data_IF_600440618530
#
_entry.id   IF_600440618530
#
_cell.length_a   1.000
_cell.length_b   1.000
_cell.length_c   1.000
_cell.angle_alpha   90.00
_cell.angle_beta   90.00
_cell.angle_gamma   90.00
#
_symmetry.space_group_name_H-M   'P 1'
#
loop_
_entity.id
_entity.type
_entity.pdbx_description
1 polymer ?
#
# COMPACT_ATOMS: atom_id res chain seq x y z
N UNK A 1 3.61 -11.54 -9.22
CA UNK A 1 3.99 -12.98 -9.28
C UNK A 1 4.55 -13.81 -8.59
N UNK A 2 4.68 -15.04 -8.76
CA UNK A 2 5.89 -15.43 -7.75
C UNK A 2 7.19 -15.30 -7.70
N UNK A 3 7.31 -14.43 -9.35
CA UNK A 3 8.80 -14.13 -9.49
C UNK A 3 9.28 -12.84 -9.03
N UNK A 4 8.63 -12.00 -8.23
CA UNK A 4 8.54 -10.65 -8.20
C UNK A 4 9.38 -10.65 -6.65
N UNK A 5 10.69 -9.86 -6.20
CA UNK A 5 11.37 -9.89 -5.34
C UNK A 5 10.78 -9.52 -4.36
N UNK A 6 11.25 -9.53 -3.03
CA UNK A 6 9.91 -8.73 -1.93
C UNK A 6 10.69 -7.70 -1.32
N UNK A 7 10.00 -6.49 -1.30
CA UNK A 7 10.11 -5.38 -0.57
C UNK A 7 10.22 -5.62 0.93
N UNK A 8 9.94 -6.45 1.65
CA UNK A 8 10.13 -6.77 3.39
C UNK A 8 11.26 -7.45 3.11
N UNK A 9 12.70 -6.88 3.85
CA UNK A 9 13.78 -7.08 3.90
C UNK A 9 14.58 -7.82 5.31
N UNK A 10 13.09 -7.15 6.28
CA UNK A 10 13.38 -7.66 7.58
C UNK A 10 12.44 -8.43 8.46
N UNK A 11 12.88 -9.48 9.21
CA UNK A 11 11.56 -10.32 10.16
C UNK A 11 10.76 -9.14 10.73
N UNK A 12 11.14 -8.09 11.31
CA UNK A 12 10.04 -6.80 11.62
C UNK A 12 9.27 -6.73 10.25
N UNK A 13 9.62 -6.72 8.87
CA UNK A 13 8.55 -6.49 7.71
C UNK A 13 8.11 -7.06 7.85
N UNK A 14 8.28 -8.47 8.19
CA UNK A 14 7.09 -9.71 7.38
C UNK A 14 6.05 -9.60 8.57
N UNK A 15 6.79 -9.27 10.07
CA UNK A 15 5.87 -9.09 11.36
C UNK A 15 4.74 -8.20 11.06
N UNK A 16 5.14 -7.00 10.65
CA UNK A 16 4.58 -5.71 10.65
C UNK A 16 3.32 -5.87 9.25
N UNK A 17 3.68 -6.18 8.00
CA UNK A 17 3.17 -7.09 6.70
C UNK A 17 1.96 -7.67 7.01
N UNK A 18 2.33 -8.81 7.55
CA UNK A 18 1.25 -10.25 8.18
C UNK A 18 -0.02 -8.94 8.90
N UNK A 19 -0.05 -7.92 9.47
CA UNK A 19 -0.89 -7.28 10.27
C UNK A 19 -1.16 -6.28 9.36
N UNK A 20 -1.28 -6.07 8.30
CA UNK A 20 -1.55 -4.85 7.61
C UNK A 20 -2.85 -4.41 7.08
N UNK A 21 -3.65 -5.94 6.71
CA UNK A 21 -4.77 -6.03 6.67
C UNK A 21 -6.24 -5.31 7.66
N UNK A 22 -5.37 -5.49 8.97
CA UNK A 22 -5.92 -5.39 10.34
C UNK A 22 -5.88 -3.82 10.72
N UNK A 23 -4.85 -3.21 10.03
CA UNK A 23 -4.79 -1.62 10.52
C UNK A 23 -5.90 -0.93 11.55
N UNK A 24 -7.06 -1.36 10.73
CA UNK A 24 -8.52 -0.38 11.32
C UNK A 24 -8.95 -0.91 12.41
N UNK A 25 -8.41 -1.82 13.07
CA UNK A 25 -8.72 -2.62 13.92
C UNK A 25 -7.46 -2.80 15.49
N UNK A 26 -7.17 -1.78 14.82
CA UNK A 26 -5.75 -1.54 15.77
C UNK A 26 -5.70 -0.39 17.05
N UNK A 27 -5.20 -0.42 18.37
CA UNK A 27 -5.32 0.58 18.63
C UNK A 27 -4.44 2.33 18.09
N UNK A 28 -4.64 3.29 18.63
CA UNK A 28 -4.09 4.05 18.28
C UNK A 28 -2.74 4.16 18.25
N UNK A 29 -2.06 3.86 19.39
CA UNK A 29 -0.43 3.62 19.15
C UNK A 29 -0.22 3.02 18.59
N UNK A 30 -0.51 1.26 17.91
CA UNK A 30 -0.46 0.32 17.37
C UNK A 30 -0.49 0.76 15.70
N UNK A 31 -1.82 1.48 15.58
CA UNK A 31 -1.79 1.87 14.23
C UNK A 31 -0.98 3.03 13.78
N UNK A 32 -0.78 3.67 14.56
CA UNK A 32 0.41 4.91 14.35
C UNK A 32 1.75 4.14 13.85
N UNK A 33 2.23 3.04 14.95
CA UNK A 33 3.71 2.21 14.18
C UNK A 33 3.25 1.65 12.96
N UNK A 34 2.29 0.87 12.62
CA UNK A 34 2.37 0.48 11.86
C UNK A 34 1.93 1.13 10.20
N UNK A 35 1.56 2.73 10.21
CA UNK A 35 1.30 3.91 9.44
C UNK A 35 2.45 3.99 9.06
N UNK A 36 3.58 4.04 10.59
CA UNK A 36 4.99 4.89 10.16
C UNK A 36 6.22 4.04 9.49
N UNK A 37 4.94 2.48 9.87
CA UNK A 37 6.02 1.36 8.52
C UNK A 37 5.33 1.21 7.52
N UNK A 38 4.44 1.49 6.97
CA UNK A 38 3.77 1.36 6.05
C UNK A 38 4.15 2.52 4.78
N UNK A 39 4.40 3.84 5.52
CA UNK A 39 4.78 4.70 5.05
C UNK A 39 6.67 4.38 4.58
N UNK A 40 7.54 3.84 5.06
CA UNK A 40 8.74 3.42 4.81
C UNK A 40 8.98 2.25 3.73
N UNK A 41 7.76 1.39 3.87
CA UNK A 41 7.97 0.29 2.95
C UNK A 41 7.36 0.91 1.36
N UNK A 42 6.38 1.87 1.29
CA UNK A 42 5.92 2.51 -0.04
C UNK A 42 6.64 3.13 -0.46
N UNK A 43 7.63 3.99 0.28
CA UNK A 43 8.99 4.56 -0.30
C UNK A 43 10.06 3.47 -1.26
N UNK A 44 10.28 2.31 -0.61
CA UNK A 44 10.97 1.39 -1.57
C UNK A 44 10.61 0.63 -2.22
N UNK A 45 8.85 0.23 -2.60
CA UNK A 45 8.22 0.16 -3.66
C UNK A 45 9.04 0.65 -5.30
N UNK A 46 9.48 -0.24 -5.91
CA UNK A 46 10.32 0.26 -7.56
C UNK A 46 8.46 0.47 -8.23
N UNK A 47 8.47 1.73 -8.89
CA UNK A 47 7.40 2.39 -9.44
C UNK A 47 6.71 2.75 -8.67
N UNK A 48 7.12 3.14 -7.36
CA UNK A 48 6.33 4.25 -6.75
C UNK A 48 5.82 5.54 -7.34
N UNK A 49 4.71 6.29 -7.52
CA UNK A 49 4.39 7.07 -8.34
C UNK A 49 5.52 7.81 -9.04
N UNK A 50 5.13 7.76 -10.50
CA UNK A 50 6.07 8.65 -11.15
C UNK A 50 6.60 10.19 -10.53
N UNK A 51 5.98 10.59 -10.05
CA UNK A 51 6.03 12.27 -9.78
C UNK A 51 6.31 12.32 -8.42
N UNK A 52 6.68 11.29 -7.65
CA UNK A 52 7.56 11.20 -6.33
C UNK A 52 6.46 11.68 -4.97
N UNK A 53 5.01 11.82 -5.18
CA UNK A 53 4.03 12.21 -4.84
C UNK A 53 3.82 11.52 -3.50
N UNK A 54 3.48 12.31 -2.35
CA UNK A 54 3.36 11.41 -0.89
C UNK A 54 2.26 10.35 -0.68
N UNK A 55 1.85 8.89 -0.39
CA UNK A 55 1.40 8.54 -0.10
C UNK A 55 0.35 8.70 1.10
N UNK A 56 -1.03 8.95 0.69
CA UNK A 56 -2.19 9.36 1.65
C UNK A 56 -2.95 7.67 1.69
N UNK A 57 -3.29 7.55 3.62
CA UNK A 57 -4.05 6.15 3.42
C UNK A 57 -5.11 6.79 3.51
N UNK A 58 -6.28 5.78 2.98
CA UNK A 58 -7.88 5.96 3.03
C UNK A 58 -8.24 4.56 3.37
N UNK A 59 -9.39 4.98 4.26
CA UNK A 59 -10.13 3.69 4.87
C UNK A 59 -10.97 3.15 4.17
N UNK A 60 -11.50 3.65 3.00
CA UNK A 60 -12.74 3.14 2.21
C UNK A 60 -12.15 4.15 0.79
N UNK A 61 -11.87 2.82 -0.13
CA UNK A 61 -11.99 1.09 0.00
C UNK A 61 -9.60 1.32 0.83
N UNK A 62 -9.84 0.35 1.56
CA UNK A 62 -8.45 0.26 2.55
C UNK A 62 -7.22 0.75 1.67
N UNK A 63 -6.38 1.11 1.71
CA UNK A 63 -5.53 1.46 1.59
C UNK A 63 -4.44 2.34 1.07
N UNK A 64 -3.34 2.49 0.19
CA UNK A 64 -2.56 4.22 -0.10
C UNK A 64 -2.54 4.44 -1.18
N UNK A 65 -2.88 5.52 -1.19
CA UNK A 65 -2.88 6.57 -2.58
C UNK A 65 -2.37 7.60 -2.66
N UNK A 66 -1.93 7.65 -3.83
CA UNK A 66 -0.98 8.97 -4.49
C UNK A 66 -1.64 10.17 -4.04
N UNK A 67 -0.74 11.10 -3.73
CA UNK A 67 -1.60 12.65 -3.60
C UNK A 67 -2.47 12.52 -4.37
N UNK A 68 -2.25 12.00 -5.81
CA UNK A 68 -2.83 13.08 -7.46
C UNK A 68 -3.94 11.65 -6.93
N UNK A 69 -4.23 10.53 -6.25
CA UNK A 69 -5.26 9.36 -6.76
C UNK A 69 -5.43 8.69 -7.74
N UNK A 70 -4.15 8.27 -8.72
CA UNK A 70 -3.91 7.60 -10.06
C UNK A 70 -3.25 6.40 -9.49
N UNK A 71 -2.78 6.25 -8.46
CA UNK A 71 -2.25 5.12 -8.10
C UNK A 71 -2.52 4.76 -6.57
N UNK A 72 -2.88 2.97 -6.38
CA UNK A 72 -3.56 2.64 -5.02
C UNK A 72 -2.51 1.18 -4.82
N UNK A 73 -1.99 1.50 -3.36
CA UNK A 73 -1.54 0.14 -2.82
C UNK A 73 -2.26 -0.33 -1.76
N UNK A 74 -3.09 -1.55 -1.92
CA UNK A 74 -4.18 -1.72 -1.17
C UNK A 74 -3.57 -2.40 0.34
N UNK A 75 -4.44 -2.53 1.11
CA UNK A 75 -3.53 -3.60 2.47
C UNK A 75 -3.09 -4.90 2.28
N UNK A 76 -3.77 -5.35 0.89
CA UNK A 76 -3.54 -6.84 0.66
C UNK A 76 -2.32 -7.21 -0.08
N UNK A 77 -2.27 -5.75 -0.83
CA UNK A 77 -0.97 -5.44 -1.79
C UNK A 77 0.41 -5.20 -1.16
N UNK A 78 0.01 -4.36 0.16
CA UNK A 78 1.48 -4.25 0.89
C UNK A 78 1.80 -5.45 1.78
N UNK A 79 0.49 -6.06 2.41
CA UNK A 79 0.12 -7.50 3.33
C UNK A 79 1.57 -8.39 2.39
N UNK A 80 1.16 -8.53 1.32
CA UNK A 80 1.64 -9.25 0.55
C UNK A 80 3.54 -9.21 0.17
N UNK A 81 3.96 -7.94 0.38
CA UNK A 81 5.21 -7.29 0.50
C UNK A 81 5.93 -7.31 -0.89
N UNK A 82 5.31 -7.61 -1.82
CA UNK A 82 6.03 -7.90 -3.45
C UNK A 82 6.13 -6.76 -4.35
N UNK A 83 5.86 -5.27 -3.80
CA UNK A 83 5.88 -4.32 -4.05
C UNK A 83 4.45 -4.15 -5.73
N UNK A 84 3.78 -4.74 -5.45
CA UNK A 84 2.37 -4.70 -6.50
C UNK A 84 1.94 -3.10 -6.45
N UNK A 85 1.62 -2.86 -7.39
CA UNK A 85 0.83 -1.32 -7.18
C UNK A 85 -0.34 -1.30 -8.51
N UNK A 86 -1.70 -0.84 -8.14
CA UNK A 86 -2.60 -0.74 -8.98
C UNK A 86 -2.83 0.55 -9.35
N UNK A 87 -3.42 1.00 -10.65
CA UNK A 87 -4.06 2.54 -11.22
C UNK A 87 -5.64 2.36 -10.77
N UNK A 88 -5.68 3.46 -10.67
CA UNK A 88 -7.04 4.23 -10.19
C UNK A 88 -7.55 4.96 -11.79
N UNK A 89 -8.50 4.74 -12.37
CA UNK A 89 -8.85 5.15 -13.99
C UNK A 89 -9.45 6.18 -13.38
N UNK A 90 -9.79 7.44 -13.85
CA UNK A 90 -10.15 8.48 -13.80
C UNK A 90 -10.31 9.08 -12.47
N UNK A 91 -9.05 8.73 -11.95
CA UNK A 91 -9.34 9.70 -10.30
C UNK A 91 -9.84 9.63 -9.48
N UNK A 92 -10.98 8.87 -9.96
CA UNK A 92 -12.58 8.54 -8.93
C UNK A 92 -12.61 7.77 -7.70
N UNK A 93 -11.71 8.40 -6.55
CA UNK A 93 -11.31 7.18 -5.47
C UNK A 93 -12.66 6.50 -4.96
N UNK A 94 -13.86 7.47 -4.95
CA UNK A 94 -15.44 6.93 -4.43
C UNK A 94 -16.24 6.31 -5.17
N UNK A 95 -16.17 5.81 -6.58
CA UNK A 95 -17.01 5.32 -7.13
C UNK A 95 -15.95 4.14 -7.71
N UNK A 96 -15.09 3.24 -6.85
CA UNK A 96 -14.04 2.44 -7.17
C UNK A 96 -14.46 1.08 -8.08
N UNK A 97 -15.20 0.53 -8.56
CA UNK A 97 -14.73 -0.44 -9.67
C UNK A 97 -14.32 -0.51 -10.75
N UNK A 98 -13.59 -0.99 -12.05
CA UNK A 98 -12.72 -1.45 -11.31
C UNK A 98 -11.30 -0.94 -11.32
N UNK A 99 -10.74 -1.38 -10.09
CA UNK A 99 -8.91 -0.86 -10.20
C UNK A 99 -8.15 -2.01 -11.04
N UNK A 100 -7.06 -1.31 -12.16
CA UNK A 100 -6.17 -1.80 -12.57
C UNK A 100 -4.92 -2.07 -12.04
N UNK A 101 -4.83 -3.69 -12.69
CA UNK A 101 -3.44 -4.43 -11.70
C UNK A 101 -3.98 -5.49 -11.12
N UNK A 102 -2.67 -6.07 -9.76
CA UNK A 102 -1.93 -5.60 -9.71
C UNK A 102 -0.89 -5.03 -10.35
N UNK A 103 -0.04 -4.58 -10.89
CA UNK A 103 1.50 -4.68 -11.57
C UNK A 103 2.56 -5.00 -10.57
N UNK A 104 3.63 -5.69 -11.30
CA UNK A 104 4.71 -5.75 -10.28
C UNK A 104 6.12 -5.78 -11.09
#
# INVERSE_FOLDING_TARGET
>A
PASAASVLRTPEDQRMASRQTRITTMSPAERSRQEQWAQTILRTVPHSCPQGHEWKRIEDPPGYYCKMGGHCITDELLAQGRGGICIVPGIKIKKMWPLWGPYY
#
